data_IF_918850791971
#
_entry.id   IF_918850791971
#
_cell.length_a   1.000
_cell.length_b   1.000
_cell.length_c   1.000
_cell.angle_alpha   90.00
_cell.angle_beta   90.00
_cell.angle_gamma   90.00
#
_symmetry.space_group_name_H-M   'P 1'
#
loop_
_entity.id
_entity.type
_entity.pdbx_description
1 polymer ?
#
# COMPACT_ATOMS: atom_id res chain seq x y z
N UNK A 1 1.81 19.33 5.53
CA UNK A 1 1.59 18.43 7.03
C UNK A 1 2.73 18.30 7.26
N UNK A 2 3.02 18.27 8.70
CA UNK A 2 3.95 17.90 9.53
C UNK A 2 3.65 17.02 10.45
N UNK A 3 3.87 15.36 10.19
CA UNK A 3 3.36 14.83 11.20
C UNK A 3 3.43 13.40 10.92
N UNK A 4 3.90 12.56 11.71
CA UNK A 4 3.90 11.42 11.29
C UNK A 4 2.94 10.10 12.00
N UNK A 5 2.12 9.55 11.36
CA UNK A 5 0.96 8.56 11.31
C UNK A 5 1.20 7.11 12.30
N UNK A 6 0.53 6.72 12.80
CA UNK A 6 0.35 5.64 13.68
C UNK A 6 -0.31 4.75 12.54
N UNK A 7 -0.89 5.15 11.83
CA UNK A 7 -1.93 3.92 10.46
C UNK A 7 -2.46 4.80 9.89
N UNK A 8 -2.06 4.37 8.21
CA UNK A 8 -2.24 5.05 7.19
C UNK A 8 -3.14 3.93 6.45
N UNK A 9 -4.21 4.02 5.95
CA UNK A 9 -5.01 3.53 4.71
C UNK A 9 -5.10 3.92 3.54
N UNK A 10 -5.44 2.98 2.42
CA UNK A 10 -5.61 3.51 0.86
C UNK A 10 -6.43 3.07 0.25
N UNK A 11 -7.32 2.89 -0.65
CA UNK A 11 -7.91 2.38 -1.44
C UNK A 11 -7.79 3.14 -3.07
N UNK A 12 -6.23 2.43 -2.95
CA UNK A 12 -6.33 3.63 -4.68
C UNK A 12 -7.23 3.11 -6.02
N UNK A 13 -7.26 4.37 -6.71
CA UNK A 13 -7.85 3.98 -7.45
C UNK A 13 -7.75 2.86 -8.77
N UNK A 14 -8.38 2.18 -9.41
CA UNK A 14 -8.60 1.22 -10.17
C UNK A 14 -8.96 1.56 -11.66
N UNK A 15 -8.83 1.77 -12.74
CA UNK A 15 -9.57 1.86 -13.89
C UNK A 15 -8.60 3.29 -14.58
N UNK A 16 -8.95 2.93 -15.66
CA UNK A 16 -9.09 3.73 -17.44
C UNK A 16 -7.03 4.42 -17.23
N UNK A 17 -6.61 4.08 -16.66
CA UNK A 17 -4.96 3.75 -16.75
C UNK A 17 -3.69 3.60 -16.41
N UNK A 18 -3.66 2.48 -16.84
CA UNK A 18 -2.85 1.14 -16.16
C UNK A 18 -1.37 1.88 -15.38
N UNK A 19 -0.59 2.83 -16.29
CA UNK A 19 -0.11 3.20 -15.86
C UNK A 19 0.28 5.00 -14.78
N UNK A 20 -0.85 5.04 -14.86
CA UNK A 20 -1.39 6.16 -14.06
C UNK A 20 -1.66 5.78 -12.71
N UNK A 21 -2.60 4.53 -12.66
CA UNK A 21 -2.86 3.87 -11.08
C UNK A 21 -1.47 3.48 -10.88
N UNK A 22 -0.55 2.86 -11.58
CA UNK A 22 0.60 2.10 -10.77
C UNK A 22 1.69 3.49 -10.25
N UNK A 23 1.52 4.36 -10.93
CA UNK A 23 2.58 5.53 -10.74
C UNK A 23 2.04 6.19 -9.17
N UNK A 24 0.32 6.31 -8.98
CA UNK A 24 0.08 6.82 -7.95
C UNK A 24 0.17 5.75 -6.50
N UNK A 25 0.31 4.25 -7.01
CA UNK A 25 0.08 3.35 -5.89
C UNK A 25 1.65 3.35 -5.60
N UNK A 26 2.27 3.28 -6.51
CA UNK A 26 3.76 3.23 -6.28
C UNK A 26 4.18 4.36 -5.68
N UNK A 27 3.94 5.55 -5.59
CA UNK A 27 4.03 6.81 -5.23
C UNK A 27 3.90 7.09 -3.78
N UNK A 28 2.57 6.28 -3.47
CA UNK A 28 1.84 5.92 -2.25
C UNK A 28 2.81 4.89 -1.12
N UNK A 29 3.17 3.75 -1.70
CA UNK A 29 3.65 2.60 -0.97
C UNK A 29 5.26 3.60 -0.74
N UNK A 30 5.68 4.33 -1.59
CA UNK A 30 7.26 4.90 -1.21
C UNK A 30 7.41 5.79 -0.40
N UNK A 31 6.38 7.27 -0.05
CA UNK A 31 5.97 8.39 0.90
C UNK A 31 5.25 7.60 2.03
N UNK A 32 4.27 6.73 1.93
CA UNK A 32 3.98 5.99 3.11
C UNK A 32 5.18 5.85 4.59
N UNK A 33 6.42 5.04 4.09
CA UNK A 33 7.53 5.11 4.86
C UNK A 33 8.02 6.01 5.70
N UNK A 34 7.99 7.17 4.91
CA UNK A 34 8.42 8.29 5.53
C UNK A 34 7.60 9.11 6.46
N UNK A 35 6.15 8.88 6.28
CA UNK A 35 5.29 9.06 6.93
C UNK A 35 4.51 8.56 8.18
N UNK A 36 5.02 7.18 8.18
CA UNK A 36 4.68 6.32 9.43
C UNK A 36 5.60 6.29 10.11
N UNK A 37 5.72 6.61 11.93
CA UNK A 37 5.75 6.80 12.98
C UNK A 37 6.70 4.84 12.86
N UNK A 38 8.07 4.94 14.16
CA UNK A 38 8.61 3.94 14.25
C UNK A 38 7.51 2.29 14.54
N UNK A 39 7.09 1.66 13.60
CA UNK A 39 6.20 0.45 13.95
C UNK A 39 5.02 0.88 13.35
N UNK A 40 4.61 2.13 13.02
CA UNK A 40 3.79 2.25 12.13
C UNK A 40 3.10 1.46 11.08
N UNK A 41 1.59 1.12 10.77
CA UNK A 41 1.57 0.68 9.62
C UNK A 41 1.10 1.13 8.63
N UNK A 42 0.76 0.70 7.45
CA UNK A 42 0.31 0.84 6.19
C UNK A 42 -0.77 -0.34 5.98
N UNK A 43 -2.10 0.17 5.82
CA UNK A 43 -3.06 -0.77 4.86
C UNK A 43 -3.63 -0.13 3.56
N UNK A 44 -3.41 -1.12 2.12
CA UNK A 44 -3.96 -1.08 0.90
C UNK A 44 -4.97 -1.87 0.79
N UNK A 45 -6.24 -1.76 0.55
CA UNK A 45 -7.11 -2.50 -0.67
C UNK A 45 -6.70 -2.41 -1.54
N UNK A 46 -6.84 -3.61 -2.35
CA UNK A 46 -6.18 -3.45 -3.78
C UNK A 46 -6.63 -4.63 -4.03
N UNK A 47 -6.92 -4.24 -5.78
CA UNK A 47 -7.19 -5.60 -6.67
C UNK A 47 -5.99 -6.48 -6.81
N UNK A 48 -6.35 -7.90 -6.87
CA UNK A 48 -5.36 -8.75 -6.87
C UNK A 48 -4.80 -8.79 -8.57
N UNK A 49 -4.75 -8.43 -9.35
CA UNK A 49 -4.09 -8.52 -10.53
C UNK A 49 -3.01 -7.54 -10.37
N UNK A 50 -2.52 -6.76 -9.58
CA UNK A 50 -1.58 -6.19 -10.10
C UNK A 50 -0.21 -6.21 -8.63
N UNK A 51 0.60 -6.11 -8.93
CA UNK A 51 1.87 -6.59 -8.47
C UNK A 51 2.11 -5.62 -7.12
N UNK A 52 0.78 -5.61 -6.15
CA UNK A 52 1.17 -4.93 -4.58
C UNK A 52 1.99 -5.51 -3.99
N UNK A 53 2.23 -7.20 -4.51
CA UNK A 53 3.18 -7.70 -2.83
C UNK A 53 4.70 -7.37 -3.10
N UNK A 54 4.98 -7.52 -4.39
CA UNK A 54 6.30 -6.90 -4.95
C UNK A 54 6.99 -5.78 -4.44
N UNK A 55 5.75 -4.46 -4.54
CA UNK A 55 6.20 -3.13 -4.17
C UNK A 55 5.77 -2.90 -2.73
N UNK A 56 4.86 -3.97 -2.23
CA UNK A 56 5.23 -3.16 -0.34
C UNK A 56 6.53 -4.29 -0.11
N UNK A 57 7.05 -5.00 -0.50
CA UNK A 57 8.34 -6.33 -0.19
C UNK A 57 9.59 -5.28 -0.19
N UNK A 58 9.28 -4.27 -1.62
CA UNK A 58 10.56 -3.67 -2.02
C UNK A 58 10.98 -2.68 -1.03
N UNK A 59 10.04 -1.59 -0.37
CA UNK A 59 9.64 -0.78 0.37
C UNK A 59 9.88 -1.27 1.68
N UNK A 60 9.27 -1.96 2.41
CA UNK A 60 8.82 -2.88 3.52
C UNK A 60 9.35 -3.77 4.14
N UNK A 61 9.82 -4.60 3.15
CA UNK A 61 11.08 -5.72 3.31
C UNK A 61 9.83 -7.57 3.18
N UNK A 62 8.61 -6.95 4.04
CA UNK A 62 7.68 -8.15 4.30
C UNK A 62 5.99 -7.61 4.15
N UNK A 63 5.84 -8.25 3.89
CA UNK A 63 3.82 -7.83 3.89
C UNK A 63 2.74 -9.21 4.87
N UNK A 64 1.79 -8.41 4.98
CA UNK A 64 0.64 -9.67 5.39
C UNK A 64 -0.75 -9.31 4.57
N UNK A 65 -1.16 -10.15 4.25
CA UNK A 65 -2.36 -10.57 3.57
C UNK A 65 -3.56 -10.87 4.67
N UNK A 66 -4.31 -8.93 5.22
CA UNK A 66 -5.41 -9.39 6.40
C UNK A 66 -6.77 -10.17 6.06
N UNK A 67 -7.18 -9.73 4.90
CA UNK A 67 -8.45 -10.06 4.10
C UNK A 67 -7.80 -10.51 2.30
N UNK A 68 -8.61 -11.11 1.91
CA UNK A 68 -9.26 -11.27 0.47
C UNK A 68 -10.19 -12.26 0.22
N UNK A 69 -10.50 -11.67 -0.96
CA UNK A 69 -11.59 -12.40 -1.57
C UNK A 69 -11.45 -12.64 -3.18
N UNK A 70 -12.50 -12.91 -4.21
CA UNK A 70 -12.12 -13.25 -5.39
C UNK A 70 -11.40 -11.99 -6.20
N UNK A 71 -11.93 -10.67 -5.90
CA UNK A 71 -11.51 -9.26 -6.65
C UNK A 71 -10.44 -8.42 -5.67
N UNK A 72 -10.45 -8.49 -4.36
CA UNK A 72 -9.55 -7.73 -3.76
C UNK A 72 -8.67 -8.67 -2.76
N UNK A 73 -7.21 -8.14 -2.24
CA UNK A 73 -6.90 -8.34 -0.92
C UNK A 73 -6.29 -7.24 0.12
N UNK A 74 -6.80 -7.29 1.16
CA UNK A 74 -6.09 -5.84 1.89
C UNK A 74 -4.70 -6.74 2.67
N UNK A 75 -3.79 -5.76 1.84
CA UNK A 75 -2.49 -5.70 2.39
C UNK A 75 -2.02 -4.70 3.91
N UNK A 76 -1.52 -5.51 4.62
CA UNK A 76 -0.73 -4.83 5.96
C UNK A 76 0.83 -4.61 5.70
N UNK A 77 1.60 -3.83 6.19
CA UNK A 77 3.25 -3.33 6.19
C UNK A 77 3.43 -2.23 7.41
N UNK A 78 5.27 -3.19 7.66
CA UNK A 78 5.03 -1.85 9.12
C UNK A 78 6.38 -1.48 8.56
N UNK A 79 6.34 -0.07 8.91
CA UNK A 79 7.21 1.16 9.11
C UNK A 79 8.44 1.14 9.76
#
# INVERSE_FOLDING_TARGET
>A
MEGKFDLIISNPPFHDGIDTAYTAVNELIKQAKWHLKTGGELRIVANAFLPYADWLDQHFGDHEVLAKNNKFKVYSVRG
#
